data_IF_709972779800
#
_entry.id   IF_709972779800
#
_cell.length_a   1.000
_cell.length_b   1.000
_cell.length_c   1.000
_cell.angle_alpha   90.00
_cell.angle_beta   90.00
_cell.angle_gamma   90.00
#
_symmetry.space_group_name_H-M   'P 1'
#
loop_
_entity.id
_entity.type
_entity.pdbx_description
1 polymer ?
#
# COMPACT_ATOMS: atom_id res chain seq x y z
N UNK A 1 -30.58 -18.10 16.17
CA UNK A 1 -30.65 -16.39 15.70
C UNK A 1 -29.78 -15.57 16.94
N UNK A 2 -28.45 -15.03 16.39
CA UNK A 2 -27.64 -15.05 17.47
C UNK A 2 -27.71 -13.35 17.95
N UNK A 3 -28.04 -13.46 19.69
CA UNK A 3 -28.15 -12.72 19.98
C UNK A 3 -26.86 -11.51 20.04
N UNK A 4 -27.01 -10.36 19.19
CA UNK A 4 -25.77 -9.61 19.20
C UNK A 4 -26.04 -8.55 20.59
N UNK A 5 -25.86 -8.63 21.46
CA UNK A 5 -25.38 -8.29 22.79
C UNK A 5 -24.29 -7.73 23.36
N UNK A 6 -23.32 -7.33 22.49
CA UNK A 6 -22.20 -6.65 23.09
C UNK A 6 -22.66 -5.74 24.40
N UNK A 7 -22.19 -6.43 25.42
CA UNK A 7 -22.13 -5.68 27.15
C UNK A 7 -20.74 -4.99 26.79
N UNK A 8 -21.13 -3.65 26.19
CA UNK A 8 -19.97 -2.42 26.60
C UNK A 8 -19.31 -2.12 27.75
N UNK A 9 -19.54 -3.09 28.84
CA UNK A 9 -19.03 -2.24 29.83
C UNK A 9 -17.56 -3.03 31.12
N UNK A 10 -16.89 -3.83 30.04
CA UNK A 10 -15.75 -4.29 30.02
C UNK A 10 -14.45 -3.68 29.99
N UNK A 11 -14.02 -3.59 28.70
CA UNK A 11 -12.93 -2.99 28.06
C UNK A 11 -13.21 -1.93 26.50
N UNK A 12 -13.52 -0.65 26.88
CA UNK A 12 -14.36 0.04 25.96
C UNK A 12 -13.31 0.51 24.88
N UNK A 13 -12.15 0.33 24.85
CA UNK A 13 -11.09 0.52 23.93
C UNK A 13 -11.11 -0.46 23.06
N UNK A 14 -11.50 -1.49 23.22
CA UNK A 14 -11.29 -2.49 22.60
C UNK A 14 -12.02 -2.91 21.96
N UNK A 15 -13.33 -2.67 22.08
CA UNK A 15 -15.23 -2.71 21.75
C UNK A 15 -14.36 -1.63 20.16
N UNK A 16 -13.98 -0.90 20.61
CA UNK A 16 -13.95 0.35 19.66
C UNK A 16 -12.89 0.31 18.46
N UNK A 17 -11.42 -0.34 19.20
CA UNK A 17 -10.50 -1.26 17.88
C UNK A 17 -11.60 -2.43 17.24
N UNK A 18 -12.15 -3.28 17.40
CA UNK A 18 -12.92 -4.11 17.12
C UNK A 18 -14.13 -3.92 16.28
N UNK A 19 -14.64 -2.60 16.40
CA UNK A 19 -15.73 -1.99 15.47
C UNK A 19 -14.86 -0.98 14.71
N UNK A 20 -13.98 -0.87 14.15
CA UNK A 20 -12.73 0.14 13.57
C UNK A 20 -12.46 -1.07 12.94
N UNK A 21 -11.76 -1.87 13.26
CA UNK A 21 -11.28 -3.12 12.33
C UNK A 21 -12.75 -3.82 11.31
N UNK A 22 -13.71 -4.11 11.87
CA UNK A 22 -15.00 -4.70 11.30
C UNK A 22 -15.35 -3.56 10.03
N UNK A 23 -15.54 -2.22 10.58
CA UNK A 23 -15.59 -1.16 9.60
C UNK A 23 -14.43 -0.91 8.35
N UNK A 24 -13.38 -1.58 8.82
CA UNK A 24 -12.10 -0.95 7.39
C UNK A 24 -12.04 -2.72 6.72
N UNK A 25 -12.78 -4.02 7.59
CA UNK A 25 -12.72 -5.13 6.68
C UNK A 25 -14.54 -4.64 5.58
N UNK A 26 -15.74 -4.26 6.09
CA UNK A 26 -16.59 -4.41 5.75
C UNK A 26 -16.19 -3.38 4.01
N UNK A 27 -15.25 -2.00 4.34
CA UNK A 27 -15.42 -1.25 3.23
C UNK A 27 -14.14 -1.92 1.93
N UNK A 28 -13.39 -2.96 3.07
CA UNK A 28 -12.01 -3.73 2.01
C UNK A 28 -13.06 -4.97 1.20
N UNK A 29 -13.84 -5.67 1.24
CA UNK A 29 -15.00 -6.31 1.00
C UNK A 29 -15.85 -5.59 -0.24
N UNK A 30 -16.15 -4.12 0.23
CA UNK A 30 -17.06 -3.69 -0.88
C UNK A 30 -16.24 -3.18 -2.03
N UNK A 31 -15.17 -2.33 -1.48
CA UNK A 31 -14.03 -2.78 -2.64
C UNK A 31 -13.85 -3.43 -3.72
N UNK A 32 -13.22 -4.97 -3.18
CA UNK A 32 -13.24 -5.95 -3.89
C UNK A 32 -14.32 -6.54 -4.41
N UNK A 33 -15.57 -6.74 -3.84
CA UNK A 33 -16.63 -6.92 -4.50
C UNK A 33 -17.26 -5.96 -5.83
N UNK A 34 -17.35 -5.12 -5.87
CA UNK A 34 -17.31 -3.63 -6.44
C UNK A 34 -17.07 -4.11 -7.63
N UNK A 35 -18.36 -4.24 -8.64
CA UNK A 35 -18.03 -4.33 -10.60
C UNK A 35 -17.58 -2.91 -11.02
N UNK A 36 -16.79 -3.05 -11.35
CA UNK A 36 -16.46 -2.55 -12.71
C UNK A 36 -15.01 -2.28 -13.02
N UNK A 37 -14.83 -2.13 -14.47
CA UNK A 37 -12.94 -1.65 -14.70
C UNK A 37 -12.55 -0.73 -13.83
N UNK A 38 -11.51 -0.74 -13.25
CA UNK A 38 -11.13 0.35 -12.35
C UNK A 38 -10.31 1.69 -13.30
N UNK A 39 -11.08 2.81 -12.75
CA UNK A 39 -10.96 4.18 -13.54
C UNK A 39 -8.95 4.38 -13.85
N UNK A 40 -8.35 3.80 -13.58
CA UNK A 40 -7.35 4.20 -13.17
C UNK A 40 -6.21 2.97 -14.29
N UNK A 41 -5.77 3.35 -15.08
CA UNK A 41 -4.62 2.65 -15.87
C UNK A 41 -3.36 2.82 -15.36
N UNK A 42 -2.84 3.21 -14.33
CA UNK A 42 -1.62 3.25 -13.78
C UNK A 42 -1.06 2.10 -13.56
N UNK A 43 -2.01 1.28 -12.61
CA UNK A 43 -2.04 0.29 -12.24
C UNK A 43 -1.56 -1.17 -13.25
N UNK A 44 -2.37 -0.83 -14.22
CA UNK A 44 -2.42 -1.65 -15.43
C UNK A 44 -1.24 -1.38 -16.28
N UNK A 45 -0.61 -0.10 -16.08
CA UNK A 45 0.93 0.33 -17.01
C UNK A 45 1.91 -0.99 -15.82
N UNK A 46 1.78 -0.36 -14.54
CA UNK A 46 3.15 -0.89 -13.46
C UNK A 46 2.94 -2.76 -13.65
N UNK A 47 1.75 -3.37 -13.38
CA UNK A 47 1.59 -4.34 -13.96
C UNK A 47 2.27 -4.83 -15.17
N UNK A 48 1.96 -4.47 -16.57
CA UNK A 48 2.66 -4.70 -17.56
C UNK A 48 4.22 -4.31 -17.87
N UNK A 49 4.49 -3.34 -16.91
CA UNK A 49 5.81 -3.19 -17.05
C UNK A 49 6.89 -4.35 -15.95
N UNK A 50 5.97 -5.12 -15.01
CA UNK A 50 6.46 -6.21 -13.80
C UNK A 50 6.58 -7.33 -14.55
N UNK A 51 5.00 -7.79 -15.82
CA UNK A 51 5.60 -9.23 -16.62
C UNK A 51 6.36 -8.46 -17.38
N UNK A 52 6.97 -7.42 -18.20
CA UNK A 52 7.94 -7.35 -19.13
C UNK A 52 9.63 -7.33 -18.57
N UNK A 53 9.97 -7.19 -17.35
CA UNK A 53 10.63 -7.49 -16.69
C UNK A 53 11.09 -8.71 -16.34
N UNK A 54 10.13 -10.17 -17.01
CA UNK A 54 10.54 -11.09 -16.36
C UNK A 54 10.36 -11.65 -15.22
N UNK A 55 9.39 -10.79 -14.19
CA UNK A 55 8.95 -11.34 -12.97
C UNK A 55 7.87 -12.12 -13.23
N UNK A 56 8.09 -13.19 -12.32
CA UNK A 56 6.82 -14.64 -12.60
C UNK A 56 5.18 -13.82 -12.75
N UNK A 57 4.66 -13.74 -13.48
CA UNK A 57 3.38 -13.81 -13.57
C UNK A 57 2.68 -13.97 -12.37
N UNK A 58 1.73 -13.15 -12.36
CA UNK A 58 0.88 -12.88 -10.74
C UNK A 58 0.03 -13.61 -10.92
N UNK A 59 -0.82 -14.61 -9.94
CA UNK A 59 -2.38 -15.42 -10.25
C UNK A 59 -2.88 -14.33 -10.66
N UNK A 60 -4.14 -14.12 -11.84
CA UNK A 60 -5.06 -13.33 -11.89
C UNK A 60 -6.06 -12.99 -10.53
N UNK A 61 -6.01 -13.54 -9.61
CA UNK A 61 -6.80 -13.23 -8.79
C UNK A 61 -6.02 -11.87 -7.51
N UNK A 62 -4.61 -12.28 -7.72
CA UNK A 62 -3.81 -11.03 -7.11
C UNK A 62 -4.16 -9.80 -8.06
N UNK A 63 -3.76 -10.25 -9.42
CA UNK A 63 -3.89 -8.73 -10.20
C UNK A 63 -5.45 -8.13 -10.17
N UNK A 64 -6.16 -8.45 -9.94
CA UNK A 64 -7.24 -8.34 -10.00
C UNK A 64 -7.40 -7.28 -8.75
N UNK A 65 -6.72 -8.22 -7.23
CA UNK A 65 -6.68 -7.16 -5.86
C UNK A 65 -5.99 -6.42 -6.42
N UNK A 66 -4.77 -6.71 -6.87
CA UNK A 66 -4.16 -5.46 -7.12
C UNK A 66 -4.70 -4.07 -7.61
N UNK A 67 -5.28 -4.44 -9.26
CA UNK A 67 -6.01 -3.74 -9.83
C UNK A 67 -6.90 -2.59 -9.08
N UNK A 68 -7.79 -3.11 -8.22
CA UNK A 68 -8.86 -2.71 -7.23
C UNK A 68 -8.57 -1.90 -6.20
N UNK A 69 -6.97 -2.43 -5.41
CA UNK A 69 -6.71 -1.87 -3.92
C UNK A 69 -5.58 -0.93 -4.14
N UNK A 70 -4.89 -0.78 -5.58
CA UNK A 70 -3.60 0.03 -5.85
C UNK A 70 -4.12 1.14 -6.66
N UNK A 71 -4.01 2.37 -5.93
CA UNK A 71 -4.65 3.25 -7.04
C UNK A 71 -3.69 4.11 -7.39
N UNK A 72 -3.53 5.28 -8.02
CA UNK A 72 -2.62 6.51 -8.40
C UNK A 72 -1.85 7.03 -6.80
N UNK A 73 -2.68 6.98 -6.40
CA UNK A 73 -2.27 7.81 -4.59
C UNK A 73 -1.08 6.98 -4.10
N UNK A 74 -1.44 5.59 -4.60
CA UNK A 74 -0.16 4.65 -3.62
C UNK A 74 0.89 4.71 -4.40
N UNK A 75 0.69 4.75 -5.87
CA UNK A 75 2.37 5.10 -6.92
C UNK A 75 2.71 6.25 -6.26
N UNK A 76 2.02 7.08 -6.24
CA UNK A 76 2.93 8.49 -5.59
C UNK A 76 3.60 8.60 -4.21
N UNK A 77 3.06 8.07 -3.05
CA UNK A 77 3.35 7.38 -2.10
C UNK A 77 4.61 6.81 -2.15
N UNK A 78 4.64 5.64 -2.99
CA UNK A 78 5.50 5.06 -2.84
C UNK A 78 6.84 5.88 -3.34
N UNK A 79 6.42 6.72 -4.57
CA UNK A 79 7.56 7.81 -5.37
C UNK A 79 7.96 8.28 -4.78
N UNK A 80 7.47 9.15 -3.85
CA UNK A 80 7.77 10.08 -2.34
C UNK A 80 8.41 9.65 -1.31
N UNK A 81 8.08 8.10 -1.10
CA UNK A 81 8.99 7.66 0.10
C UNK A 81 10.37 7.52 -0.36
N UNK A 82 10.58 6.99 -1.63
CA UNK A 82 11.90 6.75 -2.76
C UNK A 82 12.48 7.50 -2.89
N UNK A 83 12.18 8.85 -3.28
CA UNK A 83 12.93 10.03 -3.87
C UNK A 83 13.11 11.08 -3.33
N UNK A 84 11.88 11.30 -2.04
CA UNK A 84 11.72 12.64 -0.95
C UNK A 84 10.50 13.78 -1.55
N UNK A 85 9.86 14.67 -1.56
CA UNK A 85 9.38 15.70 -2.01
C UNK A 85 9.95 16.30 -2.76
N UNK A 86 10.05 16.29 -4.21
CA UNK A 86 10.13 17.13 -5.15
C UNK A 86 9.36 17.91 -5.74
N UNK A 87 7.81 17.92 -5.58
CA UNK A 87 6.56 18.61 -6.00
C UNK A 87 5.75 19.12 -4.90
N UNK A 88 5.69 20.39 -5.20
CA UNK A 88 4.99 21.33 -4.38
C UNK A 88 3.09 20.34 -3.86
N UNK A 89 2.85 19.85 -4.85
CA UNK A 89 1.56 18.95 -4.39
C UNK A 89 2.41 17.72 -3.80
N UNK A 90 2.98 17.24 -4.02
CA UNK A 90 3.37 16.20 -2.78
C UNK A 90 3.38 16.52 -1.49
N UNK A 91 3.77 17.78 -0.92
CA UNK A 91 3.52 18.49 0.28
C UNK A 91 2.08 18.26 1.54
N UNK A 92 0.85 18.00 0.16
CA UNK A 92 -0.40 17.26 0.85
C UNK A 92 -0.26 16.09 1.83
N UNK A 93 0.61 15.19 1.01
CA UNK A 93 0.75 13.85 1.35
C UNK A 93 1.18 13.79 3.00
N UNK A 94 1.86 14.70 3.74
CA UNK A 94 2.62 14.58 4.88
C UNK A 94 3.82 13.64 5.10
N UNK A 95 4.76 14.30 5.49
CA UNK A 95 5.66 13.28 6.25
C UNK A 95 5.91 11.74 6.70
N UNK A 96 4.85 11.79 7.61
CA UNK A 96 4.76 10.28 8.18
C UNK A 96 4.94 8.96 7.79
N UNK A 97 3.61 9.42 7.11
CA UNK A 97 3.05 7.82 5.98
C UNK A 97 4.15 7.56 5.20
N UNK A 98 5.04 8.48 4.27
CA UNK A 98 6.29 8.20 3.41
C UNK A 98 7.46 7.59 4.07
N UNK A 99 7.70 7.74 5.18
CA UNK A 99 8.30 7.26 6.06
C UNK A 99 8.75 5.94 6.78
N UNK A 100 7.39 5.68 7.05
CA UNK A 100 6.44 4.40 7.24
C UNK A 100 6.73 3.24 5.89
N UNK A 101 6.43 3.73 5.12
CA UNK A 101 6.74 3.04 3.94
C UNK A 101 7.82 2.82 3.48
N UNK A 102 9.08 3.85 3.63
CA UNK A 102 10.00 3.74 3.30
C UNK A 102 11.05 2.64 4.29
N UNK A 103 10.56 2.70 5.43
CA UNK A 103 11.24 1.52 6.77
C UNK A 103 10.52 0.40 6.13
N UNK A 104 9.35 0.33 5.80
CA UNK A 104 9.01 -1.28 5.08
C UNK A 104 9.47 -1.57 3.53
N UNK A 105 10.19 -1.02 3.12
CA UNK A 105 10.54 -0.99 2.09
C UNK A 105 11.83 -1.27 2.39
N UNK A 106 12.96 -0.30 2.90
CA UNK A 106 14.33 -1.17 3.79
C UNK A 106 14.40 -2.11 4.13
N UNK A 107 13.78 -3.35 4.63
CA UNK A 107 13.71 -4.24 4.47
C UNK A 107 13.67 -5.04 3.70
N UNK A 108 13.86 -4.78 2.39
CA UNK A 108 13.92 -5.77 1.49
C UNK A 108 15.17 -5.88 0.72
N UNK A 109 15.74 -4.39 1.14
CA UNK A 109 17.24 -4.16 0.40
C UNK A 109 18.34 -4.75 1.26
N UNK A 110 17.82 -4.93 2.91
CA UNK A 110 19.24 -5.59 3.15
C UNK A 110 19.96 -7.05 2.66
N UNK A 111 19.08 -8.15 2.19
CA UNK A 111 19.33 -9.10 1.68
C UNK A 111 19.71 -9.61 0.14
N UNK A 112 19.91 -8.39 -0.07
CA UNK A 112 20.35 -8.51 -1.83
C UNK A 112 21.08 -7.63 -2.45
N UNK A 113 22.47 -7.51 -1.29
CA UNK A 113 23.53 -6.54 -1.86
C UNK A 113 24.49 -7.28 -2.38
N UNK A 114 24.17 -7.46 -3.63
CA UNK A 114 25.28 -7.46 -4.48
C UNK A 114 26.33 -6.41 -4.06
N UNK A 115 27.61 -6.83 -3.72
CA UNK A 115 28.69 -6.04 -3.27
C UNK A 115 29.71 -4.43 -3.94
N UNK A 116 28.63 -3.89 -4.06
CA UNK A 116 28.37 -2.62 -5.37
C UNK A 116 27.76 -1.80 -4.61
N UNK A 117 27.98 -1.26 -3.34
CA UNK A 117 27.55 -0.06 -2.47
C UNK A 117 28.53 0.30 -1.68
N UNK A 118 29.47 0.82 -2.38
CA UNK A 118 31.15 1.36 -2.22
C UNK A 118 30.45 2.79 -3.62
N UNK A 119 30.34 3.89 -3.32
CA UNK A 119 30.18 5.48 -3.74
C UNK A 119 28.43 5.54 -3.73
N UNK A 120 28.61 6.61 -3.27
CA UNK A 120 28.63 7.79 -3.26
C UNK A 120 28.80 8.32 -1.85
N UNK A 121 29.84 8.74 -1.11
CA UNK A 121 30.01 10.00 0.06
C UNK A 121 30.34 10.93 -0.55
N UNK A 122 29.52 12.00 -0.58
CA UNK A 122 29.62 13.82 -1.34
C UNK A 122 29.64 13.97 -2.51
N UNK A 123 29.29 15.32 -1.70
CA UNK A 123 29.12 16.73 -2.87
C UNK A 123 28.02 17.36 -3.35
N UNK A 124 27.03 18.03 -3.09
CA UNK A 124 27.69 19.57 -2.83
C UNK A 124 27.08 20.14 -0.97
#
# INVERSE_FOLDING_TARGET
>A
MASIYLHPLGAPVRTLILCFILWKISLLLIAACSPGPGYDTSTSLLLSSLHSIGKKKLPSVVQYLIGKLVRWDAIYFVHASNRGYVYEQEWAFGWGFTRVIKFSTIGKYRDNCPSVCVVDQGRT
#
